data_IF_276013080723
#
_entry.id   IF_276013080723
#
_cell.length_a   1.000
_cell.length_b   1.000
_cell.length_c   1.000
_cell.angle_alpha   90.00
_cell.angle_beta   90.00
_cell.angle_gamma   90.00
#
_symmetry.space_group_name_H-M   'P 1'
#
loop_
_entity.id
_entity.type
_entity.pdbx_description
1 polymer ?
#
# COMPACT_ATOMS: atom_id res chain seq x y z
N UNK A 1 10.39 7.56 19.42
CA UNK A 1 9.74 8.34 17.87
C UNK A 1 10.20 7.38 16.85
N UNK A 2 8.87 6.94 16.04
CA UNK A 2 8.60 6.23 15.05
C UNK A 2 9.22 6.98 13.34
N UNK A 3 10.38 6.50 13.30
CA UNK A 3 10.81 7.06 11.88
C UNK A 3 10.21 5.95 10.71
N UNK A 4 10.08 6.30 9.77
CA UNK A 4 9.34 5.81 8.25
C UNK A 4 10.61 6.14 7.25
N UNK A 5 11.09 5.13 6.93
CA UNK A 5 11.85 5.06 5.53
C UNK A 5 10.70 4.85 4.03
N UNK A 6 10.63 6.23 3.20
CA UNK A 6 10.17 5.81 2.20
C UNK A 6 10.89 6.24 0.99
N UNK A 7 10.49 5.43 0.05
CA UNK A 7 10.94 5.99 -1.24
C UNK A 7 10.31 7.86 -1.79
N UNK A 8 10.08 8.18 -3.47
CA UNK A 8 9.25 9.11 -4.01
C UNK A 8 7.80 8.66 -3.44
N UNK A 9 7.39 9.76 -2.81
CA UNK A 9 5.76 9.75 -2.51
C UNK A 9 5.01 9.30 -4.05
N UNK A 10 5.54 10.33 -4.93
CA UNK A 10 4.53 9.91 -6.33
C UNK A 10 5.00 8.62 -6.99
N UNK A 11 6.04 7.53 -6.64
CA UNK A 11 6.27 6.39 -7.27
C UNK A 11 6.32 5.34 -6.48
N UNK A 12 6.72 5.43 -5.01
CA UNK A 12 6.30 4.82 -4.30
C UNK A 12 5.08 3.53 -3.57
N UNK A 13 4.48 3.10 -3.93
CA UNK A 13 3.24 2.34 -3.81
C UNK A 13 3.00 1.98 -2.44
N UNK A 14 4.13 1.18 -2.53
CA UNK A 14 4.18 0.17 -1.47
C UNK A 14 4.63 1.48 -0.12
N UNK A 15 6.00 2.34 -0.27
CA UNK A 15 5.79 3.39 1.14
C UNK A 15 4.39 4.24 0.72
N UNK A 16 3.83 4.79 0.15
CA UNK A 16 2.80 5.05 0.29
C UNK A 16 1.75 4.63 1.62
N UNK A 17 1.59 2.79 1.23
CA UNK A 17 0.89 2.80 2.24
C UNK A 17 0.89 2.71 3.65
N UNK A 18 1.67 2.56 4.45
CA UNK A 18 1.81 2.71 5.43
C UNK A 18 2.49 4.04 6.10
N UNK A 19 2.83 5.40 4.93
CA UNK A 19 2.76 6.73 5.22
C UNK A 19 1.05 6.85 5.59
N UNK A 20 0.40 6.71 4.79
CA UNK A 20 -1.05 6.90 4.46
C UNK A 20 -1.85 6.36 5.89
N UNK A 21 -1.70 5.16 5.89
CA UNK A 21 -2.07 4.38 7.49
C UNK A 21 -1.85 5.29 8.46
N UNK A 22 -0.28 5.87 8.70
CA UNK A 22 0.57 6.29 10.13
C UNK A 22 -0.56 7.63 9.89
N UNK A 23 -0.22 8.18 9.09
CA UNK A 23 -1.25 9.58 8.69
C UNK A 23 -2.60 10.06 9.20
N UNK A 24 -3.40 8.66 8.40
CA UNK A 24 -5.10 8.99 9.01
C UNK A 24 -5.11 8.22 10.50
N UNK A 25 -4.63 7.49 11.11
CA UNK A 25 -4.49 6.97 12.01
C UNK A 25 -3.66 8.17 13.28
N UNK A 26 -3.63 9.35 13.08
CA UNK A 26 -3.02 10.99 13.65
C UNK A 26 -1.67 9.98 14.52
N UNK A 27 -0.88 8.95 13.96
CA UNK A 27 0.71 8.65 14.76
C UNK A 27 1.53 9.80 14.44
N UNK A 28 1.99 9.82 15.05
CA UNK A 28 3.18 11.06 14.62
C UNK A 28 4.15 10.00 14.63
N UNK A 29 5.27 10.40 13.00
CA UNK A 29 6.51 9.54 12.73
C UNK A 29 7.00 10.77 12.32
N UNK A 30 8.86 10.72 12.06
CA UNK A 30 9.71 11.09 11.28
C UNK A 30 9.90 10.74 9.98
N UNK A 31 9.38 11.27 9.05
CA UNK A 31 9.58 11.21 7.59
C UNK A 31 11.11 11.13 7.12
N UNK A 32 11.39 10.00 6.91
CA UNK A 32 12.81 9.54 5.80
C UNK A 32 12.55 9.14 4.34
N UNK A 33 13.04 10.42 3.70
CA UNK A 33 12.85 10.32 1.95
C UNK A 33 13.93 9.49 1.86
N UNK A 34 14.04 8.34 1.11
CA UNK A 34 14.78 8.03 0.55
C UNK A 34 14.64 7.64 -1.25
N UNK A 35 15.48 8.92 -1.90
CA UNK A 35 14.90 8.92 -3.22
C UNK A 35 15.68 7.64 -4.25
N UNK A 36 14.83 7.35 -5.17
CA UNK A 36 14.91 6.68 -6.20
C UNK A 36 15.82 7.30 -7.33
N UNK A 37 17.05 6.30 -6.85
CA UNK A 37 18.00 6.94 -8.27
C UNK A 37 18.72 5.40 -9.09
N UNK A 38 18.91 4.73 -8.25
CA UNK A 38 18.74 3.25 -8.96
C UNK A 38 18.77 2.27 -8.08
N UNK A 39 18.60 1.17 -8.66
CA UNK A 39 18.29 -0.02 -7.57
C UNK A 39 19.51 -1.21 -8.00
N UNK A 40 20.60 -0.80 -8.43
CA UNK A 40 21.94 -1.52 -8.54
C UNK A 40 22.61 -1.72 -6.83
N UNK A 41 23.01 -2.35 -7.03
CA UNK A 41 24.70 -2.50 -5.87
C UNK A 41 25.26 -1.10 -6.03
N UNK A 42 25.36 -0.32 -4.81
CA UNK A 42 25.96 0.66 -4.22
C UNK A 42 25.64 1.97 -5.09
N UNK A 43 24.05 2.08 -5.34
CA UNK A 43 23.30 3.06 -5.75
C UNK A 43 22.74 3.94 -4.42
N UNK A 44 23.06 5.35 -4.82
CA UNK A 44 22.34 6.30 -3.42
C UNK A 44 21.45 5.77 -2.54
N UNK A 45 20.04 5.04 -3.50
CA UNK A 45 19.44 4.35 -2.49
C UNK A 45 19.72 3.25 -1.55
N UNK A 46 20.34 2.31 -2.61
CA UNK A 46 20.97 1.24 -1.57
C UNK A 46 21.97 1.78 -0.07
N UNK A 47 22.65 2.66 -1.06
CA UNK A 47 23.75 3.03 0.16
C UNK A 47 23.77 3.52 1.39
N UNK A 48 22.20 4.54 0.99
CA UNK A 48 21.36 5.62 2.38
C UNK A 48 20.32 3.97 3.30
N UNK A 49 20.45 3.08 2.46
CA UNK A 49 19.84 2.10 3.39
C UNK A 49 20.02 1.26 3.79
N UNK A 50 21.69 1.31 3.48
CA UNK A 50 22.85 -0.03 4.08
C UNK A 50 22.53 0.49 6.40
N UNK A 51 22.79 -0.62 6.61
CA UNK A 51 22.46 -0.42 8.49
C UNK A 51 21.11 -0.15 8.50
N UNK A 52 20.26 0.33 7.55
CA UNK A 52 18.77 0.30 8.29
C UNK A 52 18.11 -0.76 8.24
N UNK A 53 18.42 -1.93 6.57
CA UNK A 53 17.24 -2.69 6.78
C UNK A 53 17.78 -3.62 5.97
N UNK A 54 17.98 -4.88 6.17
CA UNK A 54 18.63 -6.33 5.42
C UNK A 54 18.22 -6.19 4.13
N UNK A 55 17.12 -6.13 3.62
CA UNK A 55 16.45 -6.23 2.59
C UNK A 55 16.89 -5.02 1.45
N UNK A 56 17.47 -3.47 1.90
CA UNK A 56 17.76 -3.10 1.16
C UNK A 56 16.51 -2.42 0.06
N UNK A 57 15.50 -2.37 0.64
CA UNK A 57 14.07 -1.78 -0.01
C UNK A 57 13.27 -0.84 1.16
N UNK A 58 12.33 -0.51 0.77
CA UNK A 58 11.51 0.93 1.20
C UNK A 58 9.72 0.08 1.05
N UNK A 59 8.86 0.23 2.08
CA UNK A 59 9.14 1.24 3.53
C UNK A 59 10.12 0.27 4.37
N UNK A 60 10.98 1.33 5.10
CA UNK A 60 11.32 0.54 6.83
C UNK A 60 10.54 1.28 7.93
N UNK A 61 9.67 1.03 8.51
CA UNK A 61 9.63 1.64 9.73
C UNK A 61 10.51 1.20 11.24
N UNK A 62 11.04 2.20 11.86
CA UNK A 62 11.91 2.00 12.93
C UNK A 62 11.43 2.45 14.51
N UNK A 63 11.60 1.53 15.60
CA UNK A 63 11.12 2.59 16.86
C UNK A 63 12.03 1.90 17.78
N UNK A 64 12.76 2.88 18.00
CA UNK A 64 14.16 2.41 19.15
C UNK A 64 15.43 1.77 18.14
N UNK A 65 15.40 0.44 18.64
CA UNK A 65 16.13 -0.46 18.01
C UNK A 65 15.42 -1.77 17.34
N UNK A 66 14.16 -1.70 17.17
CA UNK A 66 13.39 -2.08 16.15
C UNK A 66 13.55 -1.69 14.66
N UNK A 67 13.34 -2.58 13.93
CA UNK A 67 13.55 -2.46 13.05
C UNK A 67 12.15 -3.26 12.08
N UNK A 68 11.20 -2.92 11.40
CA UNK A 68 10.42 -3.80 10.55
C UNK A 68 10.36 -3.47 9.42
N UNK A 69 10.41 -4.45 8.40
CA UNK A 69 9.79 -3.90 7.15
C UNK A 69 9.27 -5.34 6.30
N UNK A 70 8.62 -4.63 5.39
CA UNK A 70 7.28 -5.24 4.56
C UNK A 70 6.08 -3.95 5.13
N UNK A 71 5.54 -4.40 4.54
CA UNK A 71 4.34 -3.19 4.49
C UNK A 71 3.32 -3.48 5.31
N UNK A 72 3.23 -4.92 5.08
CA UNK A 72 1.87 -5.99 6.04
C UNK A 72 2.18 -6.05 7.23
N UNK A 73 4.03 -6.40 7.70
CA UNK A 73 4.54 -6.59 9.10
C UNK A 73 4.49 -4.71 10.07
N UNK A 74 4.53 -4.33 9.03
CA UNK A 74 4.75 -2.71 9.35
C UNK A 74 2.68 -2.39 10.08
N UNK A 75 2.12 -2.91 9.35
CA UNK A 75 0.76 -2.94 9.50
C UNK A 75 0.21 -2.98 10.93
N UNK A 76 0.93 -4.30 10.79
CA UNK A 76 0.33 -5.45 12.17
C UNK A 76 1.36 -5.32 13.48
N UNK A 77 2.14 -4.52 13.34
CA UNK A 77 2.96 -3.74 14.35
C UNK A 77 2.07 -2.52 14.47
N UNK A 78 2.43 -1.76 14.30
CA UNK A 78 1.59 -0.32 13.98
C UNK A 78 0.32 -1.13 15.28
N UNK A 79 -0.52 -2.27 14.67
CA UNK A 79 -2.02 -2.12 15.03
C UNK A 79 -1.34 -2.53 16.61
N UNK A 80 -0.76 -3.46 16.98
CA UNK A 80 -0.38 -4.17 18.03
C UNK A 80 0.08 -2.90 19.32
N UNK A 81 1.03 -2.10 18.80
CA UNK A 81 1.65 -0.85 19.50
C UNK A 81 0.27 0.00 19.40
N UNK A 82 -0.67 0.28 18.80
CA UNK A 82 -1.56 1.01 19.30
C UNK A 82 -3.42 0.38 18.67
N UNK A 83 -3.73 0.04 19.84
CA UNK A 83 -4.58 -1.15 19.66
C UNK A 83 -5.67 -0.49 19.81
N UNK A 84 -5.64 0.79 20.47
CA UNK A 84 -6.89 1.61 20.20
C UNK A 84 -7.24 2.31 19.45
N UNK A 85 -5.98 2.59 18.42
CA UNK A 85 -6.45 3.26 17.20
C UNK A 85 -7.47 2.19 15.98
N UNK A 86 -7.54 0.98 16.32
CA UNK A 86 -8.98 -0.13 15.64
C UNK A 86 -8.09 0.06 14.08
N UNK A 87 -7.07 -0.37 13.69
CA UNK A 87 -6.09 -0.29 12.66
C UNK A 87 -6.77 -1.23 11.75
N UNK A 88 -7.44 -2.20 12.18
CA UNK A 88 -7.85 -3.97 11.97
C UNK A 88 -9.70 -3.85 12.11
N UNK A 89 -10.18 -4.01 11.61
CA UNK A 89 -11.80 -4.41 12.38
C UNK A 89 -11.93 -5.19 13.39
N UNK A 90 -13.04 -4.75 14.35
CA UNK A 90 -12.98 -5.21 15.93
C UNK A 90 -13.13 -6.68 15.87
N UNK A 91 -14.29 -7.30 15.08
CA UNK A 91 -15.10 -8.46 14.71
C UNK A 91 -13.52 -9.44 14.41
N UNK A 92 -13.39 -10.49 14.79
CA UNK A 92 -12.72 -11.64 14.35
C UNK A 92 -12.63 -12.15 13.06
N UNK A 93 -14.39 -12.52 12.61
CA UNK A 93 -14.38 -12.60 11.22
C UNK A 93 -14.04 -11.76 10.04
N UNK A 94 -14.63 -10.41 10.89
CA UNK A 94 -14.15 -9.30 9.75
C UNK A 94 -12.63 -8.94 9.60
N UNK A 95 -12.15 -9.17 10.33
CA UNK A 95 -10.73 -9.04 10.63
C UNK A 95 -9.75 -9.81 9.75
N UNK A 96 -9.98 -11.33 9.87
CA UNK A 96 -9.33 -12.66 9.25
C UNK A 96 -9.72 -12.53 7.53
N UNK A 97 -11.31 -11.52 7.49
CA UNK A 97 -11.31 -11.00 6.21
C UNK A 97 -10.43 -10.00 5.67
N UNK A 98 -9.96 -9.01 6.19
CA UNK A 98 -9.50 -7.84 6.19
C UNK A 98 -7.91 -8.46 5.85
N UNK A 99 -7.59 -9.17 6.45
CA UNK A 99 -6.30 -9.77 6.50
C UNK A 99 -6.12 -10.70 4.93
N UNK A 100 -7.00 -11.29 4.97
CA UNK A 100 -7.23 -11.96 3.01
C UNK A 100 -7.12 -11.50 2.31
N UNK A 101 -8.06 -10.39 2.58
CA UNK A 101 -7.86 -9.58 1.34
C UNK A 101 -6.77 -8.51 0.79
N UNK A 102 -6.09 -8.14 2.00
CA UNK A 102 -4.42 -7.94 2.25
C UNK A 102 -3.56 -8.60 1.53
N UNK A 103 -3.50 -10.00 2.32
CA UNK A 103 -2.82 -10.76 1.62
C UNK A 103 -3.08 -11.03 0.20
N UNK A 104 -4.31 -11.06 -0.43
CA UNK A 104 -4.27 -11.18 -1.98
C UNK A 104 -3.61 -9.83 -2.80
N UNK A 105 -4.02 -9.01 -1.91
CA UNK A 105 -3.52 -7.75 -2.32
C UNK A 105 -1.83 -8.05 -2.46
N UNK A 106 -1.29 -7.91 -1.89
CA UNK A 106 0.65 -8.16 -1.74
C UNK A 106 0.66 -9.38 -2.51
N UNK A 107 -0.01 -10.62 -3.01
CA UNK A 107 0.99 -11.35 -3.57
C UNK A 107 0.59 -11.62 -5.04
N UNK A 108 -0.92 -10.63 -5.09
CA UNK A 108 -1.60 -10.73 -6.70
C UNK A 108 -1.38 -9.16 -7.27
N UNK A 109 -2.33 -9.36 -7.94
CA UNK A 109 -2.66 -8.29 -9.23
C UNK A 109 -1.39 -8.12 -10.11
N UNK A 110 -0.50 -8.72 -10.58
CA UNK A 110 0.41 -8.12 -11.14
C UNK A 110 0.55 -7.95 -12.59
N UNK A 111 -0.32 -8.24 -12.97
CA UNK A 111 -0.63 -7.67 -14.71
C UNK A 111 -1.03 -6.12 -14.29
N UNK A 112 -1.77 -6.14 -13.66
CA UNK A 112 -1.93 -4.71 -13.08
C UNK A 112 -0.87 -3.87 -12.41
N UNK A 113 -0.70 -4.16 -11.51
CA UNK A 113 0.89 -3.36 -10.97
C UNK A 113 1.95 -3.30 -11.79
N UNK A 114 2.10 -4.12 -12.93
CA UNK A 114 3.32 -3.81 -13.83
C UNK A 114 2.67 -3.26 -14.79
N UNK A 115 1.92 -3.18 -15.44
CA UNK A 115 1.44 -2.22 -16.55
C UNK A 115 1.40 -0.99 -16.14
N UNK A 116 0.26 -0.73 -15.32
CA UNK A 116 0.09 0.31 -14.73
C UNK A 116 1.00 1.33 -13.23
N UNK A 117 2.01 1.65 -13.59
CA UNK A 117 2.90 1.68 -12.44
C UNK A 117 2.48 3.09 -11.96
N UNK A 118 2.64 3.36 -10.44
CA UNK A 118 1.90 4.19 -9.82
C UNK A 118 3.10 5.54 -10.29
N UNK A 119 2.31 6.58 -10.92
CA UNK A 119 2.83 8.11 -10.73
C UNK A 119 1.92 9.19 -10.74
N UNK A 120 1.44 9.78 -9.17
CA UNK A 120 0.05 10.07 -9.31
C UNK A 120 0.35 11.68 -9.70
N UNK A 121 1.93 12.33 -10.00
CA UNK A 121 1.36 13.28 -10.89
C UNK A 121 1.46 13.11 -12.40
N UNK A 122 1.91 12.28 -12.89
CA UNK A 122 0.97 11.96 -14.54
C UNK A 122 -0.07 11.91 -14.93
N UNK A 123 -0.64 12.10 -16.07
CA UNK A 123 -2.17 11.94 -16.60
C UNK A 123 -2.09 11.06 -17.75
N UNK A 124 -2.53 10.07 -17.70
CA UNK A 124 -1.89 9.05 -19.21
C UNK A 124 -2.92 7.97 -19.98
N UNK A 125 -4.41 9.30 -19.89
CA UNK A 125 -5.74 8.34 -20.45
C UNK A 125 -5.38 7.38 -21.95
N UNK A 126 -4.51 7.87 -22.77
CA UNK A 126 -4.39 7.18 -23.77
C UNK A 126 -3.50 5.74 -24.22
N UNK A 127 -2.35 5.90 -22.86
CA UNK A 127 -1.56 5.16 -22.87
C UNK A 127 -2.81 3.86 -21.57
N UNK A 128 -3.38 4.61 -21.23
CA UNK A 128 -4.66 3.93 -20.17
C UNK A 128 -5.51 2.94 -21.19
N UNK A 129 -6.18 3.39 -22.26
CA UNK A 129 -6.44 2.88 -23.37
C UNK A 129 -5.86 1.92 -24.21
N UNK A 130 -4.72 2.17 -24.06
CA UNK A 130 -3.91 0.88 -25.04
C UNK A 130 -4.14 -0.18 -24.09
N UNK A 131 -3.21 0.25 -22.89
CA UNK A 131 -3.67 -0.78 -22.00
C UNK A 131 -4.79 -2.04 -21.49
N UNK A 132 -5.81 -0.87 -21.11
CA UNK A 132 -7.41 -2.03 -20.88
C UNK A 132 -7.72 -2.17 -22.42
N UNK A 133 -7.24 -2.35 -24.04
CA UNK A 133 -7.56 -3.25 -25.10
C UNK A 133 -6.86 -4.16 -24.93
N UNK A 134 -5.53 -3.87 -24.91
CA UNK A 134 -4.59 -5.37 -25.36
C UNK A 134 -4.30 -6.30 -24.31
N UNK A 135 -4.63 -6.00 -23.25
CA UNK A 135 -3.91 -6.46 -21.94
C UNK A 135 -4.95 -6.82 -21.06
N UNK A 136 -5.63 -8.34 -21.23
CA UNK A 136 -6.80 -8.77 -21.29
C UNK A 136 -6.41 -9.70 -19.09
N UNK A 137 -5.18 -9.62 -18.98
CA UNK A 137 -4.40 -9.61 -17.55
C UNK A 137 -5.01 -8.78 -16.80
N UNK A 138 -4.70 -7.46 -17.35
CA UNK A 138 -5.09 -6.46 -16.90
C UNK A 138 -6.80 -6.12 -16.11
N UNK A 139 -7.26 -6.23 -17.31
CA UNK A 139 -9.11 -6.25 -17.14
C UNK A 139 -9.40 -7.51 -16.19
N UNK A 140 -8.78 -8.43 -16.09
CA UNK A 140 -9.10 -9.23 -14.80
C UNK A 140 -8.50 -8.97 -13.76
N UNK A 141 -7.51 -8.43 -13.32
CA UNK A 141 -7.01 -8.17 -12.25
C UNK A 141 -8.10 -6.95 -11.85
N UNK A 142 -8.40 -5.49 -12.52
CA UNK A 142 -9.43 -4.64 -12.07
C UNK A 142 -10.86 -5.05 -11.80
N UNK A 143 -10.73 -6.26 -12.80
CA UNK A 143 -12.14 -6.49 -12.52
C UNK A 143 -12.38 -7.38 -10.72
N UNK A 144 -11.45 -8.05 -10.71
CA UNK A 144 -11.11 -9.32 -9.70
C UNK A 144 -11.29 -7.85 -8.50
N UNK A 145 -10.73 -7.10 -8.53
CA UNK A 145 -10.43 -5.80 -7.29
C UNK A 145 -11.89 -4.86 -6.89
N UNK A 146 -12.69 -5.08 -8.39
CA UNK A 146 -14.05 -4.44 -8.13
C UNK A 146 -15.00 -5.20 -7.39
N UNK A 147 -15.10 -6.18 -7.89
CA UNK A 147 -15.69 -7.11 -7.14
C UNK A 147 -15.33 -7.49 -6.05
N UNK A 148 -14.21 -7.49 -5.52
CA UNK A 148 -14.17 -7.86 -3.95
C UNK A 148 -14.33 -6.68 -3.36
N UNK A 149 -14.01 -5.15 -3.63
CA UNK A 149 -14.37 -3.69 -3.29
C UNK A 149 -16.02 -3.82 -3.30
N UNK A 150 -16.81 -4.24 -4.59
CA UNK A 150 -18.12 -4.12 -4.02
C UNK A 150 -19.53 -4.93 -2.52
N UNK A 151 -18.04 -6.30 -3.21
CA UNK A 151 -18.58 -7.29 -1.63
C UNK A 151 -18.46 -7.12 -0.84
N UNK A 152 -17.60 -6.23 -0.04
CA UNK A 152 -17.43 -5.81 0.93
C UNK A 152 -18.25 -4.64 1.52
N UNK A 153 -18.31 -3.59 0.69
CA UNK A 153 -18.84 -2.67 0.65
C UNK A 153 -20.76 -3.28 0.60
N UNK A 154 -20.95 -3.88 0.43
CA UNK A 154 -22.34 -4.88 0.44
C UNK A 154 -22.64 -5.43 1.73
N UNK A 155 -21.44 -6.38 1.66
CA UNK A 155 -21.21 -6.91 3.10
C UNK A 155 -21.27 -5.96 4.56
N UNK A 156 -20.70 -5.09 4.66
CA UNK A 156 -20.47 -4.05 5.42
C UNK A 156 -20.81 -2.84 5.69
N UNK A 157 -21.77 -2.59 4.77
CA UNK A 157 -22.76 -1.28 4.42
C UNK A 157 -21.94 -0.01 4.31
N UNK A 158 -20.66 0.27 3.66
CA UNK A 158 -20.01 1.18 3.53
C UNK A 158 -19.72 2.29 4.68
N UNK A 159 -19.41 3.60 4.16
CA UNK A 159 -19.00 3.90 2.90
C UNK A 159 -17.25 3.47 3.10
N UNK A 160 -16.66 2.55 4.02
CA UNK A 160 -14.93 2.00 3.91
C UNK A 160 -15.72 0.48 3.59
N UNK A 161 -14.54 -0.04 3.13
CA UNK A 161 -14.68 -1.72 3.33
C UNK A 161 -15.35 -2.48 4.27
N UNK A 162 -14.97 -2.45 5.32
CA UNK A 162 -15.23 -2.86 6.71
C UNK A 162 -16.20 -1.62 7.49
N UNK A 163 -16.83 -1.02 7.46
CA UNK A 163 -17.96 -0.05 7.73
C UNK A 163 -17.79 1.42 7.54
N UNK A 164 -17.50 1.82 8.51
CA UNK A 164 -17.20 3.66 8.84
C UNK A 164 -16.31 3.73 9.25
N UNK A 165 -14.92 2.72 10.05
CA UNK A 165 -13.98 3.39 10.71
C UNK A 165 -12.99 3.08 9.15
N UNK A 166 -12.13 3.54 8.73
CA UNK A 166 -10.61 3.58 8.24
C UNK A 166 -10.16 2.40 8.40
N UNK A 167 -9.75 1.20 7.61
CA UNK A 167 -9.23 -0.08 8.28
C UNK A 167 -7.87 0.01 7.21
N UNK A 168 -6.53 -0.59 7.92
CA UNK A 168 -5.66 -0.99 6.65
C UNK A 168 -5.83 -1.61 5.44
N UNK A 169 -7.25 -2.85 5.47
CA UNK A 169 -7.32 -2.91 4.10
C UNK A 169 -8.13 -1.58 3.15
N UNK A 170 -8.12 -0.85 3.61
CA UNK A 170 -9.12 0.38 2.58
C UNK A 170 -7.74 1.10 2.43
N UNK A 171 -6.54 1.54 2.72
CA UNK A 171 -5.71 2.37 2.79
C UNK A 171 -4.56 0.61 1.32
N UNK A 172 -4.58 -0.28 1.77
CA UNK A 172 -3.86 -1.33 1.34
C UNK A 172 -4.87 -1.74 -0.82
N UNK A 173 -6.06 -1.64 -0.63
CA UNK A 173 -6.93 -1.67 -1.82
C UNK A 173 -7.19 -0.14 -2.54
N UNK A 174 -7.07 0.95 -1.62
CA UNK A 174 -7.32 1.78 -2.33
C UNK A 174 -6.05 2.26 -2.69
N UNK A 175 -5.09 2.40 -2.62
CA UNK A 175 -3.69 2.04 -3.53
C UNK A 175 -3.32 1.45 -4.82
N UNK A 176 -3.45 0.34 -4.98
CA UNK A 176 -3.62 -0.64 -5.62
C UNK A 176 -4.68 -0.26 -6.76
N UNK A 177 -5.96 0.35 -6.86
CA UNK A 177 -7.27 0.81 -7.57
C UNK A 177 -6.76 2.40 -8.12
N UNK A 178 -5.90 3.42 -7.56
CA UNK A 178 -5.76 4.51 -7.34
C UNK A 178 -5.17 4.96 -8.58
N UNK A 179 -4.19 3.92 -8.35
CA UNK A 179 -2.81 3.61 -10.05
C UNK A 179 -3.56 3.72 -11.22
N UNK A 180 -4.30 2.81 -11.31
CA UNK A 180 -5.10 3.35 -12.67
C UNK A 180 -6.07 3.99 -12.97
N UNK A 181 -6.94 4.36 -11.80
CA UNK A 181 -8.09 5.66 -11.84
C UNK A 181 -7.53 6.78 -12.14
N UNK A 182 -6.51 7.29 -11.23
CA UNK A 182 -5.74 8.54 -11.19
C UNK A 182 -4.65 8.77 -12.08
N UNK A 183 -4.41 7.77 -12.67
CA UNK A 183 -3.15 8.04 -13.86
C UNK A 183 -3.73 7.35 -15.58
N UNK A 184 -4.38 6.53 -15.79
CA UNK A 184 -4.30 5.70 -16.21
C UNK A 184 -5.91 5.90 -16.82
N UNK A 185 -6.63 6.32 -16.49
CA UNK A 185 -8.27 6.64 -17.01
C UNK A 185 -8.65 7.78 -16.92
#
# INVERSE_FOLDING_TARGET
MLKLYIGNKNYSSWSMRPWVLLKQAGIEFDEIMVRFDSFSAGSQFKNALTGVTPVGKVPVLVDGDLVVWDTLAIAEYVAERFPELHLWPREVPARARARSVCAEMHSGFTALRSACGMNIEARLPDVGALIWRDNAAVRADVARLVQMWQALLAEHGGPLLFGEELTEADVRLWVTLARFDVVYH
#
